data_IF_335208574042
#
_entry.id   IF_335208574042
#
_cell.length_a   1.000
_cell.length_b   1.000
_cell.length_c   1.000
_cell.angle_alpha   90.00
_cell.angle_beta   90.00
_cell.angle_gamma   90.00
#
_symmetry.space_group_name_H-M   'P 1'
#
loop_
_entity.id
_entity.type
_entity.pdbx_description
1 polymer ?
#
# COMPACT_ATOMS: atom_id res chain seq x y z
N UNK A 1 0.81 19.97 39.50
CA UNK A 1 0.64 18.85 38.82
C UNK A 1 0.12 18.02 39.97
N UNK A 2 -1.28 18.09 40.45
CA UNK A 2 -1.71 16.84 41.02
C UNK A 2 -1.20 15.35 40.72
N UNK A 3 -0.50 14.89 41.82
CA UNK A 3 0.09 13.36 41.79
C UNK A 3 -1.28 12.49 41.32
N UNK A 4 -1.68 11.68 40.50
CA UNK A 4 -2.85 10.91 40.71
C UNK A 4 -2.84 9.72 41.64
N UNK A 5 -3.62 9.76 42.18
CA UNK A 5 -3.83 8.40 43.13
C UNK A 5 -3.88 7.11 42.53
N UNK A 6 -2.88 5.88 42.92
CA UNK A 6 -2.83 4.85 42.55
C UNK A 6 -4.29 4.34 41.69
N UNK A 7 -5.36 4.43 42.38
CA UNK A 7 -6.65 4.28 41.39
C UNK A 7 -7.14 5.04 40.42
N UNK A 8 -6.49 6.17 40.47
CA UNK A 8 -6.88 6.84 38.94
C UNK A 8 -5.74 6.02 37.74
N UNK A 9 -4.51 5.71 38.47
CA UNK A 9 -2.94 5.19 37.83
C UNK A 9 -4.08 4.28 37.08
N UNK A 10 -4.27 3.08 38.06
CA UNK A 10 -5.03 1.95 37.57
C UNK A 10 -5.96 1.53 36.66
N UNK A 11 -6.76 2.74 37.16
CA UNK A 11 -8.21 2.79 35.80
C UNK A 11 -7.33 3.38 34.81
N UNK A 12 -6.69 4.17 34.59
CA UNK A 12 -6.30 4.47 33.05
C UNK A 12 -4.92 3.83 32.41
N UNK A 13 -4.68 2.61 33.16
CA UNK A 13 -4.33 1.49 32.37
C UNK A 13 -5.01 0.72 32.11
N UNK A 14 -6.04 0.66 32.41
CA UNK A 14 -6.85 -0.41 32.34
C UNK A 14 -7.91 0.06 30.74
N UNK A 15 -8.08 1.43 30.71
CA UNK A 15 -8.73 1.65 30.16
C UNK A 15 -8.34 3.00 29.04
N UNK A 16 -6.90 3.15 28.66
CA UNK A 16 -6.59 3.41 27.63
C UNK A 16 -5.00 3.00 27.37
N UNK A 17 -5.13 1.96 26.23
CA UNK A 17 -4.30 1.35 25.90
C UNK A 17 -2.73 2.13 25.74
N UNK A 18 -2.71 3.38 25.02
CA UNK A 18 -1.68 4.49 24.50
C UNK A 18 -0.78 4.25 25.98
N UNK A 19 -1.97 4.55 27.12
CA UNK A 19 -0.77 5.01 28.25
C UNK A 19 -0.49 3.85 29.02
N UNK A 20 -0.97 3.04 28.76
CA UNK A 20 -0.71 1.40 28.61
C UNK A 20 0.78 0.72 28.35
N UNK A 21 0.89 1.23 27.11
CA UNK A 21 1.67 0.67 26.00
C UNK A 21 2.88 1.84 26.35
N UNK A 22 3.12 3.14 26.50
CA UNK A 22 3.95 4.06 27.70
C UNK A 22 4.53 3.10 28.52
N UNK A 23 3.37 3.01 29.58
CA UNK A 23 3.93 1.83 30.90
C UNK A 23 5.03 0.88 30.57
N UNK A 24 4.30 0.20 29.82
CA UNK A 24 5.15 -1.56 29.06
C UNK A 24 6.57 -1.03 28.24
N UNK A 25 6.79 0.18 27.70
CA UNK A 25 7.92 0.44 27.10
C UNK A 25 8.98 1.13 27.71
N UNK A 26 8.80 1.52 29.37
CA UNK A 26 9.22 2.13 30.29
C UNK A 26 9.94 0.50 31.08
N UNK A 27 9.10 -0.52 31.13
CA UNK A 27 9.29 -1.38 31.77
C UNK A 27 10.55 -1.97 31.10
N UNK A 28 10.44 -2.06 29.52
CA UNK A 28 11.40 -2.94 28.58
C UNK A 28 12.39 -2.26 28.39
N UNK A 29 12.56 -1.25 28.46
CA UNK A 29 13.85 0.05 28.21
C UNK A 29 13.85 1.07 29.45
N UNK A 30 14.14 0.76 30.19
CA UNK A 30 14.04 1.82 31.77
C UNK A 30 15.29 2.55 31.44
N UNK A 31 16.35 2.59 30.29
CA UNK A 31 17.10 3.87 30.10
C UNK A 31 16.59 4.32 28.52
N UNK A 32 15.39 3.98 28.19
CA UNK A 32 15.08 4.77 26.94
C UNK A 32 14.42 5.43 26.93
N UNK A 33 14.28 6.79 26.40
CA UNK A 33 13.17 7.95 26.52
C UNK A 33 11.89 7.45 25.38
N UNK A 34 10.70 7.33 25.53
CA UNK A 34 9.60 7.22 24.86
C UNK A 34 9.55 8.41 23.88
N UNK A 35 10.21 8.38 22.50
CA UNK A 35 9.44 9.77 21.72
C UNK A 35 8.25 9.05 21.19
N UNK A 36 7.03 9.44 22.30
CA UNK A 36 5.44 9.80 21.66
C UNK A 36 5.03 10.02 20.42
N UNK A 37 4.50 9.79 19.38
CA UNK A 37 4.07 9.79 18.11
C UNK A 37 2.52 9.93 17.61
N UNK A 38 1.63 10.73 17.18
CA UNK A 38 0.16 10.34 16.90
C UNK A 38 -0.12 9.15 16.27
N UNK A 39 0.76 9.05 15.82
CA UNK A 39 0.66 7.02 15.09
C UNK A 39 0.34 6.12 16.36
N UNK A 40 0.92 6.61 17.26
CA UNK A 40 0.62 5.38 18.41
C UNK A 40 -0.45 5.63 19.22
N UNK A 41 -0.82 6.91 19.42
CA UNK A 41 -2.09 6.83 20.05
C UNK A 41 -3.30 6.35 18.87
N UNK A 42 -3.29 6.49 17.66
CA UNK A 42 -3.40 5.29 16.62
C UNK A 42 -3.63 4.47 16.40
N UNK A 43 -3.08 3.44 16.76
CA UNK A 43 -2.36 1.77 16.69
C UNK A 43 -3.09 1.60 17.79
N UNK A 44 -3.47 2.52 19.01
CA UNK A 44 -4.09 1.43 20.39
C UNK A 44 -5.37 1.67 20.48
N UNK A 45 -5.75 3.20 19.61
CA UNK A 45 -6.87 3.25 19.17
C UNK A 45 -7.67 2.11 18.37
N UNK A 46 -7.29 1.73 17.25
CA UNK A 46 -7.81 0.49 16.49
C UNK A 46 -7.49 -0.84 17.26
N UNK A 47 -6.58 -1.04 17.98
CA UNK A 47 -6.58 -2.22 18.89
C UNK A 47 -7.32 -2.32 20.17
N UNK A 48 -7.64 -1.17 20.85
CA UNK A 48 -8.94 -0.96 21.15
C UNK A 48 -9.98 -1.14 20.83
N UNK A 49 -10.31 -0.92 19.47
CA UNK A 49 -11.51 -1.45 18.47
C UNK A 49 -11.66 -2.51 18.72
N UNK A 50 -10.85 -3.41 18.08
CA UNK A 50 -10.42 -5.18 18.19
C UNK A 50 -10.95 -5.71 19.27
N UNK A 51 -10.44 -4.81 20.62
CA UNK A 51 -10.79 -5.75 22.39
C UNK A 51 -12.37 -5.52 22.39
N UNK A 52 -13.10 -4.27 21.67
CA UNK A 52 -14.74 -4.15 21.35
C UNK A 52 -15.20 -5.20 20.77
N UNK A 53 -14.35 -5.27 19.52
CA UNK A 53 -14.87 -6.55 18.63
C UNK A 53 -15.55 -6.24 17.70
N UNK A 54 -15.57 -4.18 17.22
CA UNK A 54 -15.33 -3.53 16.26
C UNK A 54 -14.34 -3.81 15.15
N UNK A 55 -13.65 -4.15 15.09
CA UNK A 55 -12.83 -4.61 14.30
C UNK A 55 -12.27 -5.96 14.15
N UNK A 56 -12.40 -7.24 13.50
CA UNK A 56 -12.16 -8.36 13.51
C UNK A 56 -10.98 -8.83 12.63
N UNK A 57 -10.47 -7.31 11.88
CA UNK A 57 -9.51 -8.32 10.85
C UNK A 57 -8.93 -6.82 10.45
N UNK A 58 -7.29 -6.31 11.33
CA UNK A 58 -6.72 -6.05 11.41
C UNK A 58 -5.41 -5.76 10.65
N UNK A 59 -5.31 -4.85 9.72
CA UNK A 59 -3.77 -4.91 9.12
C UNK A 59 -2.99 -3.72 9.80
N UNK A 60 -1.42 -3.38 10.37
CA UNK A 60 -1.19 -2.64 10.63
C UNK A 60 0.29 -2.27 10.08
N UNK A 61 0.73 -1.57 8.97
CA UNK A 61 2.10 -1.36 8.33
C UNK A 61 2.66 -0.08 8.65
N UNK A 62 3.29 -0.74 8.89
CA UNK A 62 4.54 0.47 9.45
C UNK A 62 6.38 0.22 9.15
N UNK A 63 7.41 1.64 8.76
CA UNK A 63 8.26 1.58 8.67
C UNK A 63 9.11 0.37 9.65
N UNK A 64 10.20 -0.36 9.34
CA UNK A 64 10.90 -1.00 10.46
C UNK A 64 11.21 0.64 11.79
N UNK A 65 11.46 -0.22 13.08
CA UNK A 65 12.27 0.40 14.41
C UNK A 65 11.00 1.50 14.44
N UNK A 66 9.45 1.20 14.29
CA UNK A 66 8.62 2.23 14.61
C UNK A 66 7.52 1.69 15.71
N UNK A 67 8.19 0.63 16.77
CA UNK A 67 7.64 0.35 18.06
C UNK A 67 6.51 -0.83 17.28
N UNK A 68 6.10 -0.93 16.80
CA UNK A 68 4.86 -1.97 15.91
C UNK A 68 4.71 -3.24 17.06
N UNK A 69 5.93 -3.67 17.12
CA UNK A 69 5.99 -5.22 18.06
C UNK A 69 5.41 -4.84 19.21
N UNK A 70 6.27 -3.88 19.64
CA UNK A 70 5.79 -3.38 21.41
C UNK A 70 4.66 -2.67 21.55
N UNK A 71 3.94 -2.17 20.70
CA UNK A 71 2.51 -1.97 20.82
C UNK A 71 1.49 -2.91 20.47
N UNK A 72 1.91 -3.57 19.36
CA UNK A 72 0.60 -4.89 18.79
C UNK A 72 0.93 -6.45 19.78
N UNK A 73 2.20 -6.62 19.43
CA UNK A 73 2.55 -8.32 20.07
C UNK A 73 2.59 -8.59 21.67
N UNK A 74 3.54 -7.29 22.13
CA UNK A 74 3.55 -7.33 23.63
C UNK A 74 2.66 -6.78 24.50
N UNK A 75 2.30 -5.39 24.30
CA UNK A 75 1.62 -4.83 25.21
C UNK A 75 0.25 -4.77 24.83
N UNK A 76 -0.22 -5.07 23.60
CA UNK A 76 -1.58 -5.13 23.70
C UNK A 76 -2.10 -6.48 23.72
N UNK A 77 -1.45 -8.04 23.67
CA UNK A 77 -1.62 -9.34 24.40
C UNK A 77 -1.57 -8.83 25.53
N UNK A 78 -0.85 -8.52 26.71
CA UNK A 78 -0.94 -8.28 28.29
C UNK A 78 -2.13 -7.13 28.48
N UNK A 79 -2.77 -6.60 28.14
CA UNK A 79 -3.80 -5.77 28.49
C UNK A 79 -4.74 -6.51 27.53
N UNK A 80 -5.00 -7.21 26.34
CA UNK A 80 -6.10 -8.11 26.47
C UNK A 80 -6.21 -8.99 27.57
N UNK A 81 -4.91 -10.04 27.79
CA UNK A 81 -5.26 -11.12 28.71
C UNK A 81 -5.98 -9.96 30.11
N UNK A 82 -5.41 -8.83 30.12
CA UNK A 82 -5.62 -8.06 31.64
C UNK A 82 -6.80 -7.77 31.74
N UNK A 83 -8.01 -7.81 30.60
CA UNK A 83 -9.20 -7.48 31.18
C UNK A 83 -10.13 -8.78 30.32
N UNK A 84 -9.36 -9.80 29.97
CA UNK A 84 -10.20 -10.84 29.59
C UNK A 84 -8.93 -12.43 30.15
N UNK A 85 -8.76 -12.88 31.04
CA UNK A 85 -7.94 -13.84 31.52
C UNK A 85 -8.34 -14.89 30.93
N UNK A 86 -9.69 -15.32 30.32
CA UNK A 86 -10.25 -16.66 30.30
C UNK A 86 -9.75 -16.43 28.74
N UNK A 87 -9.78 -16.11 27.99
CA UNK A 87 -9.54 -15.77 26.95
C UNK A 87 -7.64 -16.47 25.98
N UNK A 88 -7.70 -17.24 24.77
CA UNK A 88 -6.41 -17.28 24.08
C UNK A 88 -5.76 -16.33 23.23
N UNK A 89 -4.55 -16.06 23.24
CA UNK A 89 -3.98 -15.08 22.33
C UNK A 89 -3.16 -16.19 21.33
N UNK A 90 -2.97 -16.26 20.06
CA UNK A 90 -1.87 -16.92 19.25
C UNK A 90 -1.14 -15.81 18.78
N UNK A 91 -0.05 -15.85 19.37
CA UNK A 91 1.31 -14.85 18.34
C UNK A 91 2.34 -15.66 17.42
N UNK A 92 2.27 -15.21 16.15
CA UNK A 92 3.14 -15.81 15.11
C UNK A 92 4.23 -15.19 14.51
N UNK A 93 5.40 -15.57 14.25
CA UNK A 93 6.15 -14.15 13.33
C UNK A 93 7.28 -15.20 12.61
N UNK A 94 8.09 -14.48 11.72
CA UNK A 94 8.46 -15.42 10.82
C UNK A 94 9.46 -16.63 11.28
N UNK A 95 9.95 -16.28 12.70
CA UNK A 95 10.62 -16.87 13.15
C UNK A 95 10.34 -17.20 14.51
N UNK A 96 10.94 -18.63 15.26
CA UNK A 96 10.69 -19.02 16.16
C UNK A 96 10.93 -18.25 17.50
N UNK A 97 12.53 -18.16 17.73
CA UNK A 97 13.34 -17.28 18.36
C UNK A 97 12.13 -15.45 18.86
N UNK A 98 12.14 -15.44 17.86
CA UNK A 98 11.11 -13.77 17.98
C UNK A 98 9.94 -13.81 18.32
N UNK A 99 9.62 -14.57 17.52
CA UNK A 99 7.91 -15.51 18.86
C UNK A 99 8.26 -15.18 20.37
N UNK A 100 9.09 -16.53 20.48
CA UNK A 100 9.37 -16.61 22.28
C UNK A 100 9.54 -16.08 23.19
N UNK A 101 10.62 -14.70 22.31
CA UNK A 101 11.33 -13.80 23.09
C UNK A 101 10.21 -12.39 23.41
N UNK A 102 9.16 -12.47 22.42
CA UNK A 102 8.03 -11.68 22.48
C UNK A 102 7.00 -12.03 24.01
N UNK A 103 7.05 -13.42 23.54
CA UNK A 103 6.49 -13.97 24.83
C UNK A 103 6.48 -14.04 25.99
N UNK A 104 8.28 -14.19 26.12
CA UNK A 104 9.10 -13.81 27.50
C UNK A 104 8.74 -12.52 27.87
N UNK A 105 8.78 -11.31 26.84
CA UNK A 105 8.44 -10.15 27.65
C UNK A 105 7.33 -9.66 27.78
N UNK A 106 5.99 -10.37 27.14
CA UNK A 106 4.89 -9.79 27.75
C UNK A 106 4.39 -10.60 29.26
N UNK A 107 4.74 -12.16 29.24
CA UNK A 107 5.04 -12.59 30.54
C UNK A 107 5.81 -11.60 31.87
N UNK A 108 6.71 -11.35 31.10
CA UNK A 108 7.97 -10.36 32.23
C UNK A 108 6.58 -9.38 32.62
N UNK A 109 6.17 -8.65 31.88
CA UNK A 109 4.96 -7.18 31.98
C UNK A 109 3.59 -7.90 33.01
N UNK A 110 3.32 -9.23 32.50
CA UNK A 110 2.26 -9.16 33.38
C UNK A 110 2.63 -10.04 34.84
N UNK A 111 4.05 -9.96 35.07
CA UNK A 111 4.58 -10.43 36.65
C UNK A 111 4.86 -8.85 36.94
N UNK A 112 4.73 -7.83 36.70
CA UNK A 112 4.90 -7.02 37.27
C UNK A 112 4.10 -6.35 38.49
N UNK A 113 4.42 -6.16 39.86
CA UNK A 113 3.38 -5.31 40.68
C UNK A 113 2.39 -4.36 40.01
N UNK A 114 2.83 -3.39 39.42
CA UNK A 114 1.47 -2.79 39.04
C UNK A 114 1.08 -3.49 37.97
N UNK A 115 1.42 -4.15 36.98
CA UNK A 115 0.22 -4.86 36.43
C UNK A 115 -0.77 -5.96 37.13
N UNK A 116 -0.18 -6.33 38.23
CA UNK A 116 -1.04 -7.29 38.83
C UNK A 116 -1.73 -6.26 39.57
N UNK A 117 -1.44 -4.81 40.11
CA UNK A 117 -2.62 -4.19 41.00
C UNK A 117 -3.66 -3.89 39.72
N UNK A 118 -3.04 -3.52 38.54
CA UNK A 118 -3.91 -2.95 37.82
C UNK A 118 -4.95 -4.11 37.03
N UNK A 119 -4.32 -5.25 37.02
CA UNK A 119 -5.82 -6.70 36.78
C UNK A 119 -5.27 -7.94 37.35
N UNK A 120 -6.06 -7.58 38.74
CA UNK A 120 -5.88 -8.29 39.24
C UNK A 120 -6.70 -9.95 39.15
N UNK A 121 -7.34 -9.99 38.39
CA UNK A 121 -7.88 -11.65 38.16
C UNK A 121 -6.53 -12.34 36.86
N UNK A 122 -5.99 -11.25 36.32
CA UNK A 122 -4.82 -11.63 35.48
C UNK A 122 -3.69 -12.85 35.84
N UNK A 123 -4.18 -13.48 37.11
CA UNK A 123 -3.09 -14.04 37.17
C UNK A 123 -2.84 -15.38 36.40
N UNK A 124 -1.24 -15.56 36.73
CA UNK A 124 -0.14 -16.23 35.36
C UNK A 124 -0.36 -17.58 36.88
N UNK A 125 -1.02 -18.90 36.23
CA UNK A 125 -0.78 -20.19 36.48
C UNK A 125 0.84 -20.75 36.88
N UNK A 126 0.82 -21.83 37.31
CA UNK A 126 2.00 -22.45 38.06
C UNK A 126 2.90 -23.17 36.33
N UNK A 127 1.80 -23.34 35.58
CA UNK A 127 3.11 -23.82 34.32
C UNK A 127 4.11 -22.89 33.58
N UNK A 128 4.63 -23.97 33.79
CA UNK A 128 6.27 -23.30 33.65
C UNK A 128 6.71 -23.11 32.49
N UNK A 129 6.51 -22.78 31.15
CA UNK A 129 6.56 -22.41 29.56
C UNK A 129 6.63 -21.26 29.66
N UNK A 130 7.93 -20.59 29.47
CA UNK A 130 8.19 -19.45 29.84
C UNK A 130 7.92 -18.46 28.71
N UNK A 131 7.84 -18.93 27.33
CA UNK A 131 6.98 -18.67 26.26
C UNK A 131 5.47 -18.71 25.84
N UNK A 132 5.04 -19.72 26.39
CA UNK A 132 3.84 -20.20 26.26
C UNK A 132 3.33 -20.29 27.41
N UNK A 133 2.20 -19.40 28.28
CA UNK A 133 1.73 -19.30 28.87
C UNK A 133 0.34 -19.03 29.74
N UNK A 134 0.00 -20.07 30.47
CA UNK A 134 -1.74 -19.74 31.09
C UNK A 134 -2.28 -18.83 32.23
N UNK A 135 -3.36 -18.21 32.23
CA UNK A 135 -3.91 -17.66 33.43
C UNK A 135 -4.45 -18.97 34.50
N UNK A 136 -4.48 -18.52 35.66
CA UNK A 136 -5.86 -19.43 36.29
C UNK A 136 -6.95 -19.49 36.34
N UNK A 137 -7.54 -18.45 35.06
CA UNK A 137 -8.39 -18.75 34.32
C UNK A 137 -8.82 -19.52 33.16
N UNK A 138 -7.98 -20.13 32.68
CA UNK A 138 -7.98 -21.07 31.44
C UNK A 138 -7.25 -20.32 30.29
N UNK A 139 -7.35 -19.27 30.03
CA UNK A 139 -6.62 -18.21 29.10
C UNK A 139 -5.40 -19.02 29.38
N UNK A 140 -4.89 -17.58 28.23
CA UNK A 140 -3.32 -17.71 28.06
C UNK A 140 -2.76 -17.12 26.56
N UNK A 141 -1.42 -16.96 26.36
CA UNK A 141 -0.74 -16.61 25.33
C UNK A 141 0.28 -18.07 24.32
N UNK A 142 -0.01 -18.17 23.43
CA UNK A 142 0.79 -18.95 22.67
C UNK A 142 1.51 -18.07 21.84
N UNK A 143 3.01 -18.37 21.64
CA UNK A 143 3.50 -18.40 20.51
C UNK A 143 4.50 -19.52 19.44
N UNK A 144 4.22 -19.11 18.19
CA UNK A 144 4.59 -20.20 17.58
C UNK A 144 4.83 -19.34 16.17
N UNK A 145 5.56 -19.85 15.09
CA UNK A 145 6.30 -19.05 13.51
C UNK A 145 5.34 -19.58 12.83
N UNK A 146 5.66 -19.12 11.44
CA UNK A 146 4.86 -19.36 10.54
C UNK A 146 5.76 -20.80 9.80
N UNK A 147 4.71 -21.29 9.85
CA UNK A 147 4.76 -22.71 9.40
C UNK A 147 5.06 -24.37 10.60
N UNK A 148 4.80 -23.58 11.98
CA UNK A 148 5.21 -24.16 13.32
C UNK A 148 3.61 -24.67 13.24
N UNK A 149 3.65 -25.80 14.44
CA UNK A 149 2.48 -27.04 14.71
C UNK A 149 1.65 -26.12 15.59
N UNK A 150 0.07 -26.12 15.11
CA UNK A 150 -1.03 -25.50 15.78
C UNK A 150 -2.12 -26.17 16.72
N UNK A 151 -1.62 -27.41 16.05
CA UNK A 151 -3.34 -28.74 15.82
C UNK A 151 -2.88 -28.87 17.64
N UNK A 152 -4.70 -28.93 17.56
CA UNK A 152 -5.23 -28.66 19.33
C UNK A 152 -5.01 -27.62 19.45
N UNK A 153 -5.02 -26.28 19.32
CA UNK A 153 -4.85 -25.26 20.14
C UNK A 153 -5.83 -24.27 19.88
N UNK A 154 -7.04 -23.73 19.97
CA UNK A 154 -7.72 -22.55 19.78
C UNK A 154 -7.10 -21.29 20.11
N UNK A 155 -7.78 -20.24 19.57
CA UNK A 155 -7.65 -18.76 20.00
C UNK A 155 -9.02 -17.94 19.71
N UNK A 156 -9.12 -16.65 20.51
CA UNK A 156 -10.25 -15.51 20.57
C UNK A 156 -9.24 -14.42 19.32
N UNK A 157 -7.98 -14.75 19.44
CA UNK A 157 -7.26 -13.57 18.76
C UNK A 157 -6.15 -14.18 18.12
N UNK A 158 -5.64 -13.74 17.20
CA UNK A 158 -4.22 -14.16 16.55
C UNK A 158 -3.46 -12.95 16.20
N UNK A 159 -2.47 -12.86 16.48
CA UNK A 159 -1.53 -11.70 15.86
C UNK A 159 -0.48 -12.64 15.23
N UNK A 160 0.22 -11.93 13.93
CA UNK A 160 0.91 -11.76 13.02
C UNK A 160 1.84 -11.00 12.90
N UNK A 161 2.80 -11.20 13.59
CA UNK A 161 4.00 -9.82 13.44
C UNK A 161 4.94 -10.62 12.64
N UNK A 162 5.48 -9.70 11.87
CA UNK A 162 6.06 -9.73 10.62
C UNK A 162 6.86 -11.33 10.08
N UNK A 163 5.68 -12.21 9.64
CA UNK A 163 5.38 -13.29 8.88
C UNK A 163 6.33 -13.89 8.15
N UNK A 164 7.19 -12.92 7.14
CA UNK A 164 7.69 -12.94 6.58
C UNK A 164 9.42 -12.35 6.47
N UNK A 165 10.48 -13.15 6.30
CA UNK A 165 11.77 -12.20 6.35
C UNK A 165 11.92 -11.07 5.55
N UNK A 166 12.72 -10.42 5.08
CA UNK A 166 12.88 -9.19 4.15
C UNK A 166 13.74 -10.25 2.82
N UNK A 167 14.50 -10.88 3.15
CA UNK A 167 15.48 -11.37 2.05
C UNK A 167 14.88 -12.73 1.53
N UNK A 168 13.22 -13.62 2.49
CA UNK A 168 12.57 -14.53 1.57
C UNK A 168 11.60 -14.02 0.88
N UNK A 169 11.13 -12.54 0.71
CA UNK A 169 9.93 -11.78 0.09
C UNK A 169 10.31 -12.21 -1.50
N UNK A 170 11.87 -12.24 -2.07
CA UNK A 170 12.25 -12.49 -3.45
C UNK A 170 12.03 -13.57 -3.87
N UNK A 171 11.75 -14.55 -3.14
CA UNK A 171 11.92 -15.79 -3.15
C UNK A 171 9.85 -16.26 -3.29
N UNK A 172 9.38 -15.96 -4.90
CA UNK A 172 7.99 -16.74 -4.94
C UNK A 172 7.66 -17.86 -3.43
N UNK A 173 9.11 -19.26 -3.85
CA UNK A 173 8.22 -20.42 -2.90
C UNK A 173 8.61 -19.88 -1.50
N UNK A 174 9.15 -18.97 -0.81
CA UNK A 174 9.36 -18.54 0.18
C UNK A 174 8.17 -17.54 0.67
N UNK A 175 7.91 -16.70 -0.32
CA UNK A 175 7.01 -15.58 0.07
C UNK A 175 5.26 -16.24 0.19
N UNK A 176 5.21 -17.85 -0.64
CA UNK A 176 3.75 -17.97 -0.09
C UNK A 176 3.73 -18.71 0.38
N UNK A 177 5.04 -18.98 1.40
CA UNK A 177 5.02 -20.32 2.89
C UNK A 177 3.79 -19.66 3.57
N UNK A 178 3.62 -18.25 4.01
CA UNK A 178 2.73 -17.46 5.42
C UNK A 178 1.23 -17.51 4.57
N UNK A 179 1.07 -17.17 2.96
CA UNK A 179 -0.08 -17.01 2.72
C UNK A 179 -0.70 -18.56 2.83
N UNK A 180 -0.11 -19.80 2.06
CA UNK A 180 -0.07 -20.92 2.40
C UNK A 180 -0.86 -21.57 3.50
N UNK A 181 0.40 -21.12 4.82
CA UNK A 181 -0.05 -20.98 5.87
C UNK A 181 -1.26 -20.57 7.00
N UNK A 182 -1.31 -19.69 6.40
CA UNK A 182 -2.71 -18.52 6.98
C UNK A 182 -4.28 -19.18 6.58
N UNK A 183 -4.11 -19.29 4.92
CA UNK A 183 -5.10 -20.36 4.30
C UNK A 183 -5.15 -21.49 4.94
N UNK A 184 -4.44 -22.18 5.05
CA UNK A 184 -5.14 -24.01 5.54
C UNK A 184 -4.67 -24.37 6.99
N UNK A 185 -4.15 -23.28 7.55
CA UNK A 185 -3.86 -23.43 8.85
C UNK A 185 -4.46 -22.29 9.84
N UNK A 186 -4.11 -21.45 9.85
CA UNK A 186 -4.26 -20.44 10.73
C UNK A 186 -5.33 -19.88 10.71
N UNK A 187 -7.02 -20.10 10.21
CA UNK A 187 -8.22 -19.56 9.75
C UNK A 187 -8.87 -20.67 10.75
N UNK A 188 -8.43 -21.58 10.85
CA UNK A 188 -8.90 -22.79 11.68
C UNK A 188 -8.78 -22.61 12.51
N UNK A 189 -8.09 -22.52 13.35
CA UNK A 189 -7.63 -21.72 15.13
C UNK A 189 -8.35 -20.70 15.79
N UNK A 190 -9.41 -20.24 14.83
CA UNK A 190 -10.30 -18.62 15.59
C UNK A 190 -11.23 -20.42 16.71
N UNK A 191 -11.63 -20.24 17.53
CA UNK A 191 -12.40 -20.81 18.41
C UNK A 191 -14.04 -20.66 18.21
N UNK A 192 -14.04 -18.93 17.63
CA UNK A 192 -15.36 -18.43 17.17
C UNK A 192 -14.87 -17.68 15.78
N UNK A 193 -15.19 -18.49 14.78
CA UNK A 193 -14.91 -17.76 13.26
C UNK A 193 -15.49 -15.98 13.25
N UNK A 194 -16.68 -15.91 13.81
CA UNK A 194 -17.45 -14.93 13.33
C UNK A 194 -17.12 -13.98 14.38
N UNK A 195 -16.74 -13.89 15.45
CA UNK A 195 -16.11 -13.05 16.87
C UNK A 195 -14.52 -12.90 17.16
N UNK A 196 -14.14 -14.14 16.34
CA UNK A 196 -12.55 -13.93 16.30
C UNK A 196 -11.78 -13.14 15.81
N UNK A 197 -10.59 -12.34 16.26
CA UNK A 197 -9.63 -11.20 16.00
C UNK A 197 -8.73 -11.77 15.42
N UNK A 198 -8.03 -11.47 13.87
CA UNK A 198 -6.66 -11.50 13.62
C UNK A 198 -6.22 -10.11 13.21
N UNK A 199 -5.17 -9.60 13.78
CA UNK A 199 -4.21 -8.76 13.69
C UNK A 199 -2.91 -8.90 12.93
N UNK A 200 -2.50 -8.24 11.85
CA UNK A 200 -1.34 -8.20 11.04
C UNK A 200 -0.85 -7.25 11.06
N UNK A 201 0.28 -7.42 11.48
CA UNK A 201 1.53 -5.83 11.69
C UNK A 201 2.69 -6.50 11.69
N UNK A 202 3.08 -5.87 10.55
CA UNK A 202 4.34 -5.93 9.67
C UNK A 202 4.87 -4.92 8.43
N UNK A 203 5.98 -4.58 8.22
CA UNK A 203 6.26 -3.61 7.19
C UNK A 203 6.12 -3.99 5.65
N UNK A 204 5.82 -3.91 4.76
CA UNK A 204 5.53 -4.11 3.33
C UNK A 204 6.91 -4.89 2.38
N UNK A 205 6.85 -6.23 2.26
CA UNK A 205 8.32 -6.49 1.52
C UNK A 205 7.88 -6.77 0.03
N UNK A 206 6.60 -7.24 -0.48
CA UNK A 206 5.93 -7.80 -1.62
C UNK A 206 5.00 -7.32 -2.02
N UNK A 207 4.10 -7.04 -3.21
CA UNK A 207 2.89 -7.39 -3.73
C UNK A 207 2.25 -8.16 -3.16
N UNK A 208 2.63 -9.07 -3.23
CA UNK A 208 2.47 -10.66 -2.88
C UNK A 208 2.48 -11.49 -1.72
N UNK A 209 3.72 -10.22 -0.34
CA UNK A 209 3.38 -10.78 0.69
C UNK A 209 1.95 -11.07 1.01
N UNK A 210 1.81 -11.26 2.35
CA UNK A 210 0.78 -11.95 3.36
C UNK A 210 -0.42 -10.44 3.17
N UNK A 211 -0.04 -9.48 3.32
CA UNK A 211 -0.32 -8.19 3.09
C UNK A 211 -1.72 -7.84 2.18
N UNK A 212 -0.91 -8.23 1.00
CA UNK A 212 -1.40 -8.53 -0.22
C UNK A 212 -2.00 -9.63 -0.33
N UNK A 213 -1.87 -10.78 0.08
CA UNK A 213 -2.49 -11.59 -0.28
C UNK A 213 -4.08 -11.69 0.44
N UNK A 214 -3.90 -11.11 1.81
CA UNK A 214 -5.51 -11.20 2.47
C UNK A 214 -6.28 -10.15 2.29
N UNK A 215 -5.83 -9.13 1.50
CA UNK A 215 -6.47 -7.90 1.17
C UNK A 215 -7.15 -8.63 -0.74
N UNK A 216 -6.50 -8.89 -1.07
CA UNK A 216 -7.19 -9.77 -2.05
C UNK A 216 -8.01 -10.62 -2.41
N UNK A 217 -8.75 -11.32 -0.60
CA UNK A 217 -9.49 -12.05 -0.38
C UNK A 217 -10.94 -11.81 0.42
N UNK A 218 -10.59 -10.45 1.09
CA UNK A 218 -11.76 -9.54 1.99
C UNK A 218 -11.12 -8.07 2.66
N UNK A 219 -12.09 -8.22 3.18
CA UNK A 219 -11.69 -6.55 3.78
C UNK A 219 -11.63 -6.56 5.11
N UNK A 220 -10.32 -5.65 5.25
CA UNK A 220 -9.68 -5.60 6.49
C UNK A 220 -9.69 -4.07 6.79
N UNK A 221 -10.16 -3.69 8.01
CA UNK A 221 -9.15 -2.33 8.20
C UNK A 221 -7.89 -2.10 8.45
N UNK A 222 -7.53 -1.28 7.54
CA UNK A 222 -5.78 -1.16 6.91
C UNK A 222 -5.54 0.62 7.62
N UNK A 223 -4.36 0.51 8.48
CA UNK A 223 -3.63 1.70 9.43
C UNK A 223 -2.39 1.22 8.52
N UNK A 224 -1.78 2.06 6.81
CA UNK A 224 -1.10 1.82 6.46
C UNK A 224 0.01 3.19 6.31
N UNK A 225 0.79 3.55 7.59
CA UNK A 225 1.35 4.61 7.25
C UNK A 225 3.30 4.72 7.02
N UNK A 226 3.29 5.36 5.65
CA UNK A 226 4.39 5.58 4.86
C UNK A 226 5.34 6.74 5.94
N UNK A 227 6.82 6.18 6.01
CA UNK A 227 7.99 6.98 6.47
C UNK A 227 7.50 8.57 6.00
N UNK A 228 7.51 8.71 4.67
CA UNK A 228 6.73 10.54 4.28
C UNK A 228 5.16 10.17 3.91
N UNK A 229 4.82 11.02 4.38
CA UNK A 229 3.64 10.82 4.08
C UNK A 229 3.22 11.49 2.15
N UNK A 230 2.82 10.93 1.47
CA UNK A 230 2.60 10.73 0.09
C UNK A 230 1.56 11.78 -0.23
N UNK A 231 -0.02 11.89 0.34
CA UNK A 231 -1.06 12.60 0.39
C UNK A 231 -1.07 13.22 1.93
N UNK A 232 -2.39 14.23 1.61
CA UNK A 232 -2.93 14.58 2.71
C UNK A 232 -3.46 13.61 3.91
N UNK A 233 -3.27 12.61 4.56
CA UNK A 233 -4.09 11.73 5.27
C UNK A 233 -4.35 12.24 6.73
N UNK A 234 -5.49 12.03 7.30
CA UNK A 234 -6.59 11.93 8.39
C UNK A 234 -6.88 10.90 9.15
N UNK A 235 -6.70 10.99 10.31
CA UNK A 235 -6.95 9.65 11.00
C UNK A 235 -7.70 10.11 12.24
N UNK A 236 -8.49 9.52 12.77
CA UNK A 236 -9.70 10.05 14.30
C UNK A 236 -8.98 8.63 15.58
N UNK A 237 -8.73 9.40 16.15
CA UNK A 237 -7.80 8.46 17.13
C UNK A 237 -9.21 8.38 18.54
N UNK A 238 -9.42 7.28 18.89
CA UNK A 238 -10.89 7.62 20.35
C UNK A 238 -9.83 6.76 21.00
N UNK A 239 -10.50 7.49 22.30
CA UNK A 239 -9.97 6.75 23.89
C UNK A 239 -10.11 7.00 24.53
N UNK A 240 -10.90 6.87 26.13
CA UNK A 240 -11.48 7.15 26.91
C UNK A 240 -11.51 8.46 27.37
N UNK A 241 -10.75 9.25 26.55
CA UNK A 241 -10.30 11.17 27.22
C UNK A 241 -11.05 11.47 26.14
N UNK A 242 -11.35 10.83 24.87
CA UNK A 242 -12.14 11.41 24.12
C UNK A 242 -11.56 11.29 22.86
N UNK A 243 -12.23 12.11 21.67
CA UNK A 243 -11.58 12.00 19.82
C UNK A 243 -10.72 13.07 19.59
N UNK A 244 -9.86 12.85 18.64
CA UNK A 244 -8.38 13.39 18.40
C UNK A 244 -8.92 13.24 16.74
N UNK A 245 -8.42 14.43 16.17
CA UNK A 245 -7.86 14.20 15.13
C UNK A 245 -6.31 14.35 14.58
N UNK A 246 -5.31 13.08 13.55
CA UNK A 246 -4.67 12.99 13.73
C UNK A 246 -4.26 13.41 12.38
N UNK A 247 -3.57 14.61 11.60
CA UNK A 247 -3.40 15.22 10.32
C UNK A 247 -2.18 15.27 10.11
N UNK A 248 -1.43 14.52 8.71
CA UNK A 248 -0.04 14.55 8.44
C UNK A 248 -0.52 14.84 6.80
N UNK A 249 0.35 16.14 6.26
CA UNK A 249 0.52 16.80 5.19
C UNK A 249 1.63 15.81 4.07
N UNK A 250 1.09 16.08 2.90
CA UNK A 250 2.20 15.58 2.21
C UNK A 250 3.61 15.84 2.30
N UNK A 251 4.64 14.97 2.68
CA UNK A 251 5.66 15.37 2.56
C UNK A 251 5.75 15.26 4.15
N UNK A 252 5.26 15.26 5.43
CA UNK A 252 5.36 14.95 7.12
C UNK A 252 5.90 13.62 7.04
N UNK A 253 6.88 13.74 7.80
CA UNK A 253 7.46 12.93 8.29
C UNK A 253 6.92 11.90 9.61
N UNK A 254 6.88 10.45 9.74
CA UNK A 254 5.94 9.62 10.24
C UNK A 254 6.55 9.96 11.94
N UNK A 255 7.62 9.82 12.28
CA UNK A 255 8.17 10.49 13.13
C UNK A 255 9.77 11.32 13.40
N UNK A 256 9.64 12.63 12.86
CA UNK A 256 10.47 13.52 12.98
C UNK A 256 11.46 13.73 14.11
N UNK A 257 11.08 13.55 15.24
CA UNK A 257 11.67 13.44 16.24
C UNK A 257 12.75 12.11 16.44
N UNK A 258 12.57 11.32 16.16
CA UNK A 258 13.32 10.29 15.48
C UNK A 258 14.07 9.76 14.44
N UNK A 259 13.74 9.71 13.09
CA UNK A 259 14.65 9.81 11.97
C UNK A 259 14.17 11.67 11.07
N UNK A 260 15.01 11.93 10.65
CA UNK A 260 15.36 13.33 10.06
C UNK A 260 14.94 12.81 8.14
N UNK A 261 14.53 13.39 7.67
CA UNK A 261 14.86 13.74 6.31
C UNK A 261 16.25 13.37 5.39
N UNK A 262 17.48 13.53 6.23
CA UNK A 262 18.83 13.09 5.54
C UNK A 262 18.72 11.62 5.90
N UNK A 263 18.43 11.47 7.48
CA UNK A 263 18.26 9.81 7.79
C UNK A 263 17.73 9.18 6.60
N UNK A 264 16.60 9.45 6.36
CA UNK A 264 15.89 8.59 5.71
C UNK A 264 16.17 8.62 4.54
N UNK A 265 16.99 9.61 3.74
CA UNK A 265 17.42 9.54 2.34
C UNK A 265 18.77 8.91 2.92
N UNK A 266 19.60 8.71 3.76
CA UNK A 266 20.63 8.02 3.89
C UNK A 266 20.57 6.78 3.47
N UNK A 267 19.10 6.06 4.07
CA UNK A 267 18.41 4.40 4.66
C UNK A 267 17.90 4.21 2.59
N UNK A 268 17.55 5.25 2.16
CA UNK A 268 16.86 4.83 0.82
C UNK A 268 18.17 4.76 0.30
N UNK A 269 19.52 5.54 0.00
CA UNK A 269 20.71 4.84 -0.93
C UNK A 269 21.01 3.91 -0.34
N UNK A 270 21.27 3.36 0.96
CA UNK A 270 22.06 2.46 1.31
C UNK A 270 20.86 0.91 0.60
N UNK A 271 19.71 0.97 1.61
CA UNK A 271 18.70 -0.17 1.07
C UNK A 271 18.55 -0.27 -0.32
N UNK A 272 18.38 0.61 -1.05
CA UNK A 272 17.89 1.12 -3.02
C UNK A 272 16.54 1.34 -2.89
N UNK A 273 15.92 1.81 -3.99
CA UNK A 273 14.80 2.50 -3.77
C UNK A 273 13.50 1.48 -3.77
N UNK A 274 13.95 -0.13 -4.15
CA UNK A 274 12.72 -0.90 -4.66
C UNK A 274 12.54 -1.54 -2.78
N UNK A 275 13.17 -1.19 -1.93
CA UNK A 275 12.98 -1.61 -0.66
C UNK A 275 12.74 -0.67 0.19
N UNK A 276 13.28 0.74 -0.14
CA UNK A 276 12.57 1.94 0.40
C UNK A 276 11.60 1.76 0.34
N UNK A 277 10.66 1.94 -0.63
CA UNK A 277 9.34 2.35 -1.51
C UNK A 277 8.77 1.13 -0.62
N UNK A 278 8.94 -0.36 -0.86
CA UNK A 278 8.18 -1.07 -0.19
C UNK A 278 8.72 -1.16 1.56
N UNK A 279 9.60 -0.83 2.03
CA UNK A 279 9.52 -1.42 3.65
C UNK A 279 9.20 -0.11 5.13
N UNK A 280 9.22 1.13 3.87
CA UNK A 280 9.56 2.12 4.29
C UNK A 280 8.09 3.35 3.99
N UNK A 281 8.12 3.09 2.52
CA UNK A 281 6.61 3.73 1.77
C UNK A 281 5.16 3.11 1.72
N UNK A 282 5.52 1.49 2.47
CA UNK A 282 4.22 0.96 2.52
C UNK A 282 3.63 0.35 1.35
N UNK A 283 4.45 0.96 0.17
CA UNK A 283 4.16 0.71 -1.16
C UNK A 283 4.79 -0.45 -2.27
N UNK A 284 4.59 -1.33 -1.93
CA UNK A 284 6.19 -2.15 -2.56
C UNK A 284 5.73 -2.47 -4.64
N UNK A 285 6.80 -2.57 -4.87
CA UNK A 285 6.56 -2.48 -6.60
C UNK A 285 7.19 -3.74 -7.01
N UNK A 286 6.30 -4.35 -8.16
CA UNK A 286 6.66 -5.84 -8.71
C UNK A 286 7.88 -6.25 -9.16
N UNK A 287 8.52 -6.99 -8.89
CA UNK A 287 9.65 -7.96 -8.94
C UNK A 287 9.65 -7.93 -10.51
N UNK A 288 8.84 -7.88 -11.40
CA UNK A 288 8.92 -8.11 -13.16
C UNK A 288 9.84 -7.07 -13.33
N UNK A 289 10.81 -5.95 -12.72
CA UNK A 289 11.09 -4.63 -13.54
C UNK A 289 9.97 -3.96 -13.96
N UNK A 290 9.81 -2.62 -13.08
CA UNK A 290 9.24 -1.46 -14.18
C UNK A 290 9.84 -1.79 -15.57
N UNK A 291 8.75 -1.83 -16.69
CA UNK A 291 9.22 -2.00 -17.89
C UNK A 291 10.05 -0.39 -18.12
N UNK A 292 9.16 0.42 -17.43
CA UNK A 292 9.99 2.10 -17.67
C UNK A 292 10.83 1.83 -16.41
N UNK A 293 12.33 2.17 -16.29
CA UNK A 293 12.83 2.73 -15.13
C UNK A 293 12.68 4.23 -15.12
N UNK A 294 12.90 5.08 -13.51
CA UNK A 294 12.74 6.16 -13.28
C UNK A 294 14.18 7.03 -14.17
N UNK A 295 14.73 6.49 -14.44
CA UNK A 295 15.89 7.51 -14.92
C UNK A 295 16.01 7.46 -16.44
N UNK A 296 14.88 6.64 -16.71
CA UNK A 296 14.89 6.86 -18.48
C UNK A 296 14.21 8.37 -18.13
N UNK A 297 13.14 8.71 -17.49
CA UNK A 297 11.79 9.89 -17.93
C UNK A 297 12.31 10.99 -17.84
N UNK A 298 12.76 11.76 -18.84
CA UNK A 298 12.86 13.23 -19.31
C UNK A 298 12.03 14.00 -19.00
N UNK A 299 12.19 15.05 -18.44
CA UNK A 299 11.09 16.60 -17.87
C UNK A 299 11.60 17.33 -18.48
N UNK A 300 10.47 18.85 -19.04
CA UNK A 300 10.54 19.96 -19.59
C UNK A 300 9.69 20.82 -18.62
N UNK A 301 10.68 21.97 -18.89
CA UNK A 301 9.93 23.18 -18.16
C UNK A 301 8.78 23.95 -19.10
N UNK A 302 9.18 24.33 -20.11
CA UNK A 302 8.03 24.53 -21.38
C UNK A 302 7.75 23.47 -22.70
N UNK A 303 6.73 23.55 -22.76
CA UNK A 303 6.15 22.83 -23.74
C UNK A 303 6.94 23.47 -25.21
N UNK A 304 7.65 22.10 -26.14
CA UNK A 304 7.89 23.12 -27.35
C UNK A 304 6.64 23.86 -28.08
N UNK A 305 7.53 24.88 -29.06
CA UNK A 305 6.39 25.85 -29.60
C UNK A 305 5.68 25.46 -30.76
N UNK A 306 4.72 26.02 -30.86
CA UNK A 306 3.49 25.30 -31.72
C UNK A 306 4.01 25.38 -32.99
N UNK A 307 4.92 26.49 -33.29
CA UNK A 307 5.32 26.20 -34.37
C UNK A 307 6.16 24.95 -35.44
N UNK A 308 6.89 24.89 -34.15
CA UNK A 308 7.87 23.63 -34.24
C UNK A 308 7.43 22.02 -34.18
N UNK A 309 6.18 21.80 -34.14
CA UNK A 309 5.37 20.88 -33.31
C UNK A 309 5.18 19.41 -34.85
N UNK A 310 5.74 19.19 -35.45
CA UNK A 310 5.14 18.40 -36.38
C UNK A 310 3.87 17.55 -35.97
N UNK A 311 3.13 17.24 -35.07
CA UNK A 311 2.12 16.63 -34.84
C UNK A 311 1.47 16.46 -33.15
N UNK A 312 0.23 16.63 -33.12
CA UNK A 312 -0.44 16.69 -31.75
C UNK A 312 -1.13 15.35 -31.89
N UNK A 313 -1.24 14.89 -31.00
CA UNK A 313 -2.16 13.34 -30.92
C UNK A 313 -2.59 12.90 -29.15
N UNK A 314 -4.19 13.04 -29.50
CA UNK A 314 -4.94 12.40 -28.10
C UNK A 314 -5.04 11.19 -27.98
N UNK A 315 -4.81 10.50 -27.40
CA UNK A 315 -4.79 8.57 -27.17
C UNK A 315 -5.58 8.35 -25.92
N UNK A 316 -6.62 7.72 -26.44
CA UNK A 316 -8.33 7.59 -25.33
C UNK A 316 -7.83 5.75 -25.00
N UNK A 317 -7.87 5.59 -23.46
CA UNK A 317 -8.85 3.92 -23.21
C UNK A 317 -9.76 4.38 -22.66
N UNK A 318 -10.31 3.86 -22.92
CA UNK A 318 -12.48 4.07 -22.59
C UNK A 318 -12.38 3.01 -21.64
N UNK A 319 -12.98 2.99 -20.16
CA UNK A 319 -13.64 1.97 -19.15
C UNK A 319 -15.27 1.69 -20.55
N UNK A 320 -15.76 0.16 -20.04
CA UNK A 320 -17.16 0.27 -20.15
C UNK A 320 -17.34 -0.37 -18.61
N UNK A 321 -18.44 -0.38 -18.17
CA UNK A 321 -19.42 -1.15 -17.03
C UNK A 321 -20.22 -0.17 -15.91
N UNK A 322 -21.43 -0.98 -16.32
CA UNK A 322 -22.66 -0.40 -15.51
C UNK A 322 -22.14 -1.15 -13.88
N UNK A 323 -21.35 -0.83 -12.88
CA UNK A 323 -21.56 -1.33 -11.54
C UNK A 323 -20.48 0.07 -11.00
N UNK A 324 -20.72 0.16 -9.17
CA UNK A 324 -20.46 0.91 -8.71
C UNK A 324 -19.08 1.11 -8.66
N UNK A 325 -18.04 0.32 -9.27
CA UNK A 325 -16.54 0.31 -9.63
C UNK A 325 -16.13 0.55 -10.76
N UNK A 326 -16.73 2.08 -11.07
CA UNK A 326 -16.35 2.03 -12.49
C UNK A 326 -14.61 2.41 -12.85
N UNK A 327 -13.91 1.72 -14.14
CA UNK A 327 -12.51 1.67 -14.13
C UNK A 327 -12.61 3.33 -15.03
N UNK A 328 -11.33 3.83 -14.59
CA UNK A 328 -11.05 5.11 -15.04
C UNK A 328 -10.82 4.84 -16.75
N UNK A 329 -11.54 6.46 -17.11
CA UNK A 329 -10.92 6.60 -18.89
C UNK A 329 -10.17 7.79 -18.60
N UNK A 330 -9.13 7.41 -19.75
CA UNK A 330 -7.77 8.19 -19.62
C UNK A 330 -7.73 8.87 -20.90
N UNK A 331 -7.24 9.62 -21.28
CA UNK A 331 -6.68 10.55 -22.20
C UNK A 331 -4.99 11.15 -22.12
N UNK A 332 -4.59 10.91 -22.78
CA UNK A 332 -3.11 11.36 -23.09
C UNK A 332 -2.78 12.05 -24.26
N UNK A 333 -2.70 13.37 -23.64
CA UNK A 333 -2.58 13.92 -24.84
C UNK A 333 -1.07 14.31 -25.46
N UNK A 334 0.00 14.03 -26.28
CA UNK A 334 1.51 13.91 -26.89
C UNK A 334 1.47 14.88 -27.99
N UNK A 335 2.75 15.37 -28.09
CA UNK A 335 3.25 16.65 -29.23
C UNK A 335 4.25 15.65 -29.57
N UNK A 336 4.43 15.46 -30.70
CA UNK A 336 6.38 15.22 -31.89
C UNK A 336 6.90 16.22 -32.00
N UNK A 337 7.88 16.85 -32.06
CA UNK A 337 9.04 16.88 -31.67
C UNK A 337 10.58 17.17 -32.35
N UNK A 338 11.04 16.80 -33.21
CA UNK A 338 12.38 16.87 -33.50
C UNK A 338 12.39 15.12 -33.23
N UNK A 339 11.74 14.31 -33.55
CA UNK A 339 11.79 13.04 -33.08
C UNK A 339 11.73 12.51 -31.73
N UNK A 340 10.85 13.56 -30.81
CA UNK A 340 10.94 13.50 -29.20
C UNK A 340 9.66 13.66 -29.24
N UNK A 341 9.00 13.08 -28.29
CA UNK A 341 7.60 12.96 -27.63
C UNK A 341 7.54 13.41 -26.24
N UNK A 342 6.60 14.88 -26.37
CA UNK A 342 6.21 15.39 -24.90
C UNK A 342 5.06 15.26 -24.33
N UNK A 343 4.96 14.81 -23.33
CA UNK A 343 3.40 14.54 -23.00
C UNK A 343 2.94 16.01 -22.30
N UNK A 344 2.28 16.32 -23.22
CA UNK A 344 1.44 17.84 -22.96
C UNK A 344 0.20 17.70 -21.68
N UNK A 345 -0.59 17.03 -21.55
CA UNK A 345 -1.66 16.67 -20.77
C UNK A 345 -2.10 15.26 -20.69
N UNK A 346 -2.64 14.80 -18.96
CA UNK A 346 -3.06 13.54 -18.99
C UNK A 346 -4.82 13.76 -18.49
N UNK A 347 -5.98 13.89 -18.89
CA UNK A 347 -6.89 13.41 -18.11
C UNK A 347 -7.37 12.04 -17.42
N UNK A 348 -7.90 12.00 -15.93
CA UNK A 348 -8.29 10.67 -16.18
C UNK A 348 -9.34 10.85 -15.24
N UNK A 349 -10.76 10.24 -15.40
CA UNK A 349 -12.03 10.78 -14.89
C UNK A 349 -12.68 9.40 -15.12
N UNK A 350 -13.48 8.98 -13.44
CA UNK A 350 -14.38 8.05 -13.96
C UNK A 350 -15.82 8.52 -14.72
N UNK A 351 -15.91 8.46 -15.93
CA UNK A 351 -17.18 9.06 -16.59
C UNK A 351 -17.81 7.99 -16.96
N UNK A 352 -19.39 8.33 -17.01
CA UNK A 352 -20.53 7.55 -17.71
C UNK A 352 -20.67 7.91 -19.64
N UNK A 353 -21.04 7.42 -20.47
CA UNK A 353 -21.03 7.40 -21.48
C UNK A 353 -21.23 9.17 -22.02
N UNK A 354 -22.34 9.52 -21.40
CA UNK A 354 -22.59 10.71 -22.31
C UNK A 354 -21.14 12.01 -21.15
N UNK A 355 -21.08 11.94 -20.44
CA UNK A 355 -19.79 12.54 -19.70
C UNK A 355 -18.64 12.59 -20.71
N UNK A 356 -18.38 11.28 -20.89
CA UNK A 356 -17.51 10.40 -21.62
C UNK A 356 -17.52 11.53 -23.62
N UNK A 357 -17.90 11.41 -23.48
CA UNK A 357 -18.22 12.32 -25.22
C UNK A 357 -18.07 13.68 -25.11
N UNK A 358 -18.75 14.21 -23.69
CA UNK A 358 -18.16 15.65 -23.70
C UNK A 358 -16.85 15.85 -22.98
N UNK A 359 -16.50 15.18 -22.35
CA UNK A 359 -14.47 14.92 -22.10
C UNK A 359 -13.84 15.13 -23.49
N UNK A 360 -14.13 13.87 -24.09
CA UNK A 360 -13.59 13.94 -25.25
C UNK A 360 -13.27 15.13 -26.10
N UNK A 361 -14.73 15.65 -26.15
CA UNK A 361 -14.87 17.15 -27.11
C UNK A 361 -14.08 18.16 -26.64
N UNK A 362 -14.38 18.43 -25.13
CA UNK A 362 -13.68 19.35 -24.58
C UNK A 362 -12.09 19.46 -24.80
N UNK A 363 -11.31 17.96 -24.54
CA UNK A 363 -9.63 18.05 -24.80
C UNK A 363 -9.80 17.86 -26.30
N UNK A 364 -10.27 17.34 -27.20
CA UNK A 364 -9.99 17.74 -28.83
C UNK A 364 -10.20 19.16 -28.68
N UNK A 365 -10.98 20.29 -28.15
CA UNK A 365 -11.17 21.95 -28.41
C UNK A 365 -9.85 22.37 -27.65
N UNK A 366 -9.79 21.95 -26.60
CA UNK A 366 -8.52 22.67 -25.76
C UNK A 366 -7.12 22.00 -26.67
N UNK A 367 -6.83 21.02 -27.11
CA UNK A 367 -5.18 20.44 -27.38
C UNK A 367 -5.39 20.80 -28.82
N UNK A 368 -7.09 20.64 -29.64
CA UNK A 368 -6.58 20.99 -31.28
C UNK A 368 -5.73 19.83 -31.56
N UNK A 369 -5.75 18.82 -31.44
CA UNK A 369 -4.66 17.34 -31.94
C UNK A 369 -5.17 17.33 -32.98
N UNK A 370 -3.89 16.49 -33.87
CA UNK A 370 -4.10 16.41 -35.51
C UNK A 370 -4.92 14.64 -35.48
N UNK A 371 -4.76 14.08 -34.68
CA UNK A 371 -5.47 12.43 -34.49
C UNK A 371 -6.08 12.54 -33.26
N UNK A 372 -6.67 11.44 -33.00
CA UNK A 372 -8.03 10.94 -32.10
C UNK A 372 -7.80 9.97 -32.29
N UNK A 373 -6.66 9.18 -31.17
CA UNK A 373 -6.73 8.12 -31.49
C UNK A 373 -7.38 6.91 -30.14
N UNK A 374 -8.66 6.15 -30.48
CA UNK A 374 -9.39 5.75 -29.46
C UNK A 374 -9.50 3.87 -30.07
N UNK A 375 -9.59 3.16 -28.24
CA UNK A 375 -9.68 1.73 -28.62
C UNK A 375 -11.23 1.69 -29.23
N UNK A 376 -11.10 0.86 -30.36
CA UNK A 376 -11.93 0.27 -30.73
C UNK A 376 -12.51 -0.54 -30.29
N UNK A 377 -13.24 -0.75 -29.02
CA UNK A 377 -13.69 -1.63 -28.25
C UNK A 377 -14.56 -1.02 -27.65
N UNK A 378 -15.84 -1.70 -27.15
CA UNK A 378 -17.06 -1.69 -26.11
C UNK A 378 -17.38 0.08 -26.26
N UNK A 379 -17.83 0.98 -25.16
CA UNK A 379 -17.65 2.02 -25.36
C UNK A 379 -17.17 3.06 -26.23
N UNK A 380 -15.85 2.76 -26.80
CA UNK A 380 -15.19 3.27 -27.82
C UNK A 380 -15.49 3.38 -28.97
N UNK A 381 -16.47 1.61 -29.40
CA UNK A 381 -17.00 1.89 -30.96
C UNK A 381 -18.01 2.48 -30.70
N UNK A 382 -18.31 2.61 -29.66
CA UNK A 382 -19.99 3.89 -29.96
C UNK A 382 -19.19 5.46 -29.62
N UNK A 383 -18.63 5.35 -28.84
CA UNK A 383 -17.59 6.76 -29.27
C UNK A 383 -17.01 7.67 -30.30
N UNK A 384 -16.38 6.70 -31.14
CA UNK A 384 -16.05 6.62 -32.82
C UNK A 384 -17.20 6.93 -33.83
N UNK A 385 -18.39 5.97 -33.26
CA UNK A 385 -19.08 6.59 -34.49
C UNK A 385 -20.25 7.81 -34.19
N UNK A 386 -20.38 7.93 -33.19
CA UNK A 386 -20.69 9.19 -32.57
C UNK A 386 -19.96 10.64 -32.67
N UNK A 387 -18.78 10.58 -32.76
CA UNK A 387 -18.12 11.29 -32.93
C UNK A 387 -17.63 11.93 -34.22
N UNK A 388 -17.92 11.00 -34.97
CA UNK A 388 -17.54 10.99 -36.60
C UNK A 388 -18.90 11.45 -37.14
N UNK A 389 -20.38 11.25 -36.35
CA UNK A 389 -21.42 12.16 -36.73
C UNK A 389 -21.41 13.44 -36.08
N UNK A 390 -20.52 14.12 -35.43
CA UNK A 390 -20.51 15.35 -34.64
C UNK A 390 -19.74 15.90 -35.46
N UNK A 391 -19.12 15.04 -36.35
CA UNK A 391 -18.35 15.72 -37.89
C UNK A 391 -16.38 16.23 -37.34
N UNK A 392 -16.59 15.15 -35.57
CA UNK A 392 -14.61 15.45 -35.59
C UNK A 392 -13.74 14.53 -36.15
N UNK A 393 -12.72 15.33 -37.23
CA UNK A 393 -11.97 14.96 -38.16
C UNK A 393 -10.66 14.81 -37.21
N UNK A 394 -9.73 13.45 -38.11
CA UNK A 394 -9.12 12.86 -37.78
C UNK A 394 -8.93 12.00 -36.51
N UNK A 395 -10.45 11.30 -36.36
CA UNK A 395 -10.62 9.38 -35.47
C UNK A 395 -9.57 8.69 -36.16
N UNK A 396 -8.83 7.90 -35.63
CA UNK A 396 -8.61 6.92 -35.66
C UNK A 396 -8.96 5.49 -34.16
N UNK A 397 -9.39 4.61 -35.07
CA UNK A 397 -9.86 3.44 -34.48
C UNK A 397 -8.24 2.81 -34.47
N UNK A 398 -8.31 2.22 -32.42
CA UNK A 398 -7.20 1.10 -32.80
C UNK A 398 -7.47 0.18 -32.02
N UNK A 399 -6.88 -0.87 -32.87
CA UNK A 399 -6.96 -2.26 -32.18
C UNK A 399 -5.88 -2.71 -31.56
N UNK A 400 -5.67 -3.25 -30.56
CA UNK A 400 -4.35 -3.82 -29.98
C UNK A 400 -4.23 -5.04 -30.99
N UNK A 401 -2.62 -5.22 -30.97
CA UNK A 401 -2.12 -6.13 -31.90
C UNK A 401 -2.75 -7.58 -31.15
N UNK A 402 -3.11 -8.69 -32.39
CA UNK A 402 -3.55 -10.28 -31.59
C UNK A 402 -2.61 -10.61 -31.10
N UNK A 403 -2.54 -11.74 -29.91
CA UNK A 403 -1.63 -12.10 -29.05
C UNK A 403 -1.54 -11.27 -28.16
N UNK A 404 -1.42 -10.14 -28.02
CA UNK A 404 -0.25 -9.29 -27.09
C UNK A 404 -1.17 -8.86 -26.05
N UNK A 405 -0.46 -9.39 -25.25
CA UNK A 405 -0.51 -8.52 -23.62
C UNK A 405 -0.66 -7.01 -23.32
N UNK A 406 -0.94 -6.42 -22.24
CA UNK A 406 -0.70 -4.69 -22.14
C UNK A 406 0.55 -5.26 -21.39
N UNK A 407 1.51 -6.01 -21.17
CA UNK A 407 2.68 -6.03 -20.74
C UNK A 407 3.84 -5.63 -22.11
N UNK A 408 3.39 -6.15 -23.03
CA UNK A 408 4.05 -6.80 -24.32
C UNK A 408 4.01 -5.40 -25.10
N UNK A 409 2.70 -5.11 -25.02
CA UNK A 409 2.27 -3.66 -25.64
C UNK A 409 3.53 -2.21 -24.98
N UNK A 410 3.87 -2.29 -23.69
CA UNK A 410 4.38 -1.39 -23.10
C UNK A 410 5.82 -1.38 -23.27
N UNK A 411 6.49 -2.83 -23.39
CA UNK A 411 7.62 -3.55 -23.81
C UNK A 411 8.03 -3.30 -24.94
N UNK A 412 7.32 -3.00 -26.04
CA UNK A 412 7.71 -2.94 -27.13
C UNK A 412 7.85 -1.28 -27.15
N UNK A 413 7.59 -0.75 -26.28
CA UNK A 413 7.65 1.06 -26.16
C UNK A 413 9.02 1.46 -25.90
N UNK A 414 9.34 0.34 -24.87
CA UNK A 414 10.46 0.62 -23.57
C UNK A 414 11.85 1.38 -24.48
N UNK A 415 11.84 0.98 -25.66
CA UNK A 415 13.22 1.70 -26.27
C UNK A 415 13.07 3.45 -26.59
N UNK A 416 11.88 3.68 -26.78
CA UNK A 416 11.55 5.20 -26.57
C UNK A 416 12.27 5.75 -25.69
N UNK A 417 12.13 5.23 -23.95
CA UNK A 417 12.25 5.44 -23.05
C UNK A 417 13.93 5.61 -22.90
N UNK A 418 14.30 4.13 -23.07
CA UNK A 418 15.66 3.90 -22.99
C UNK A 418 16.82 5.09 -23.35
N UNK A 419 16.02 5.48 -24.81
CA UNK A 419 16.49 6.67 -25.62
C UNK A 419 16.27 7.72 -25.27
N UNK A 420 15.87 8.32 -24.07
CA UNK A 420 15.45 9.36 -23.49
C UNK A 420 14.11 10.31 -24.31
N UNK A 421 14.12 9.43 -25.42
CA UNK A 421 12.66 10.43 -26.21
C UNK A 421 11.88 10.79 -25.97
N UNK A 422 11.12 10.24 -24.31
CA UNK A 422 9.99 10.54 -23.82
C UNK A 422 10.31 12.23 -22.86
N UNK A 423 9.46 12.78 -22.52
CA UNK A 423 9.52 14.03 -21.67
C UNK A 423 7.90 14.22 -21.51
N UNK A 424 8.45 14.60 -19.89
CA UNK A 424 6.61 14.76 -19.36
C UNK A 424 7.26 16.43 -18.95
N UNK A 425 6.37 16.80 -18.29
CA UNK A 425 6.47 18.23 -17.48
C UNK A 425 6.98 18.07 -16.71
N UNK A 426 7.74 19.35 -15.92
CA UNK A 426 8.77 19.31 -15.06
C UNK A 426 7.23 19.21 -13.80
N UNK A 427 6.22 19.69 -14.04
CA UNK A 427 4.86 20.20 -13.08
C UNK A 427 3.80 20.03 -13.63
N UNK A 428 2.80 19.05 -12.84
CA UNK A 428 1.23 19.16 -13.58
C UNK A 428 0.68 18.04 -12.10
N UNK A 429 -0.23 18.86 -12.01
CA UNK A 429 -1.38 18.12 -10.68
C UNK A 429 -1.43 16.44 -11.17
N UNK A 430 -1.63 16.00 -12.24
CA UNK A 430 -1.58 14.55 -12.72
C UNK A 430 -0.38 13.77 -12.51
N UNK A 431 1.05 14.58 -12.60
CA UNK A 431 2.31 13.86 -12.99
C UNK A 431 2.72 12.99 -12.43
N UNK A 432 2.66 12.91 -10.69
CA UNK A 432 3.09 12.10 -9.89
C UNK A 432 2.33 10.69 -9.64
N UNK A 433 0.95 10.64 -9.97
CA UNK A 433 -0.34 9.34 -9.99
C UNK A 433 0.16 8.78 -11.55
N UNK A 434 0.46 9.47 -12.73
CA UNK A 434 0.74 9.41 -13.92
C UNK A 434 2.28 8.35 -13.63
N UNK A 435 3.56 8.71 -13.22
CA UNK A 435 4.42 8.38 -13.30
C UNK A 435 4.49 7.07 -12.40
N UNK A 436 3.90 7.26 -10.90
CA UNK A 436 3.96 5.61 -10.25
C UNK A 436 3.05 4.76 -10.56
N UNK A 437 2.13 5.05 -12.08
CA UNK A 437 0.86 3.94 -12.73
C UNK A 437 1.99 3.53 -13.69
N UNK A 438 3.06 4.26 -14.72
CA UNK A 438 4.07 3.76 -15.64
C UNK A 438 5.26 2.95 -14.78
N UNK A 439 5.54 3.71 -13.85
CA UNK A 439 6.94 3.03 -13.24
C UNK A 439 6.41 1.55 -12.46
N UNK A 440 5.32 1.94 -12.05
CA UNK A 440 4.38 0.32 -11.00
C UNK A 440 4.09 -0.25 -11.96
N UNK A 441 4.07 -0.36 -13.29
CA UNK A 441 3.35 -1.57 -14.17
C UNK A 441 4.39 -2.70 -14.56
N UNK A 442 4.19 -3.53 -14.64
CA UNK A 442 2.43 -4.30 -14.60
C UNK A 442 1.90 -4.48 -13.59
N UNK A 443 2.52 -4.19 -12.00
CA UNK A 443 1.61 -4.34 -10.69
C UNK A 443 1.12 -3.17 -9.67
N UNK A 444 0.62 -2.56 -10.77
CA UNK A 444 -0.20 -1.16 -10.49
C UNK A 444 -1.30 -1.72 -10.41
N UNK A 445 -2.43 -1.13 -9.32
CA UNK A 445 -3.57 -1.31 -9.19
C UNK A 445 -4.28 -1.33 -10.67
N UNK A 446 -4.04 0.24 -11.24
CA UNK A 446 -5.10 0.46 -12.11
C UNK A 446 -3.56 0.62 -13.30
N UNK A 447 -3.79 0.39 -15.03
CA UNK A 447 -3.27 0.10 -15.82
C UNK A 447 -3.64 0.90 -17.04
N UNK A 448 -4.69 2.23 -16.45
CA UNK A 448 -5.36 2.49 -17.75
C UNK A 448 -4.61 3.76 -18.56
N UNK A 449 -3.34 4.57 -17.64
CA UNK A 449 -2.79 5.59 -18.17
C UNK A 449 -1.59 4.74 -19.39
N UNK A 450 -0.97 3.82 -18.54
CA UNK A 450 -0.21 2.52 -19.13
C UNK A 450 -0.89 2.33 -20.47
N UNK A 451 -2.05 1.74 -20.71
CA UNK A 451 -2.48 1.78 -22.13
C UNK A 451 -2.63 3.01 -23.18
N UNK A 452 -3.27 3.86 -22.38
CA UNK A 452 -3.20 5.09 -23.15
C UNK A 452 -2.15 5.69 -24.03
N UNK A 453 -0.71 5.22 -22.92
CA UNK A 453 1.16 5.94 -23.59
C UNK A 453 1.11 4.57 -24.52
N UNK A 454 0.92 3.74 -24.91
CA UNK A 454 1.65 2.37 -25.32
C UNK A 454 0.89 2.50 -26.66
N UNK A 455 -1.06 3.32 -26.67
CA UNK A 455 -1.20 3.17 -27.76
C UNK A 455 -0.45 4.61 -28.45
N UNK A 456 -0.69 5.51 -27.80
CA UNK A 456 0.01 6.55 -28.48
C UNK A 456 1.80 6.24 -28.98
N UNK A 457 1.89 5.76 -28.35
CA UNK A 457 3.33 5.47 -28.49
C UNK A 457 3.71 4.84 -30.27
N UNK A 458 2.98 3.52 -29.91
CA UNK A 458 2.56 2.58 -31.51
C UNK A 458 2.26 3.28 -32.41
N UNK A 459 1.37 4.42 -32.04
CA UNK A 459 1.09 5.23 -33.30
C UNK A 459 2.13 5.71 -34.45
N UNK A 460 2.97 6.74 -33.55
CA UNK A 460 4.13 7.37 -33.21
C UNK A 460 5.15 6.37 -34.11
N UNK A 461 5.28 5.30 -33.67
CA UNK A 461 6.15 4.42 -34.09
C UNK A 461 6.10 4.00 -35.78
N UNK A 462 4.75 3.74 -35.53
CA UNK A 462 3.90 2.96 -36.97
C UNK A 462 4.27 3.91 -38.23
N UNK A 463 4.17 5.28 -37.75
CA UNK A 463 3.82 6.03 -39.12
C UNK A 463 5.59 6.40 -39.71
N UNK A 464 6.48 6.50 -38.39
CA UNK A 464 8.48 6.78 -38.64
C UNK A 464 8.52 5.34 -39.66
N UNK A 465 7.84 4.22 -39.17
CA UNK A 465 8.35 2.98 -39.90
C UNK A 465 7.32 2.73 -41.37
N UNK A 466 6.88 3.47 -41.60
CA UNK A 466 6.14 3.82 -43.24
C UNK A 466 6.81 4.62 -43.77
N UNK A 467 7.14 6.13 -43.20
CA UNK A 467 7.53 6.68 -44.12
C UNK A 467 8.87 6.19 -44.24
N UNK A 468 10.12 5.46 -43.58
CA UNK A 468 11.20 4.55 -44.04
C UNK A 468 10.84 3.70 -45.36
N UNK A 469 10.01 3.08 -44.69
CA UNK A 469 9.78 1.99 -46.28
C UNK A 469 9.13 2.60 -47.46
N UNK A 470 8.35 4.20 -47.35
CA UNK A 470 8.39 4.36 -48.46
C UNK A 470 9.44 5.06 -49.43
N UNK A 471 10.68 5.69 -48.45
CA UNK A 471 12.11 5.67 -48.96
C UNK A 471 12.78 4.71 -49.64
N UNK A 472 13.16 3.52 -48.79
CA UNK A 472 13.21 2.25 -49.64
C UNK A 472 12.89 1.79 -50.60
N UNK A 473 11.24 2.47 -50.66
CA UNK A 473 11.07 1.79 -52.05
C UNK A 473 10.92 2.82 -53.24
N UNK A 474 11.51 4.07 -52.59
CA UNK A 474 11.80 4.97 -53.86
C UNK A 474 13.55 5.17 -54.21
N UNK A 475 14.13 4.23 -53.63
CA UNK A 475 15.75 3.49 -54.45
C UNK A 475 16.29 4.77 -53.98
N UNK A 476 16.25 5.82 -52.96
CA UNK A 476 17.72 6.86 -52.58
C UNK A 476 18.13 6.71 -51.48
#
# INVERSE_FOLDING_TARGET
MNQLTPQEYDFILRNDLASFITRVFYELNPQAQLIMAPYIELIASKLEACDRGEIKRLIICLPPRQLKSVCVTIAFSAWYLGRHPEKNVICASYGQELSEKFGRDCRSIMQQPWYQRAFPEARLSDRQALHDFATTKNGGRFSTSVGGVLTGRGADMIILDDPLKPQEALSESQRTKPNNWYDNTLLSRLDNKDEGVIILVMQRLHQDDLVGHVLAQGNWDVVSLPAIAMEDEQFTIQNCFGTKQYLRKTGDLLNPARESLSSLNTMRAAIGEYDFLSQYQQTPIPQGGSIIKINWLQYYETPPIRMGISQIIQSWDTAFKDTEQSNYSVCTTWAAFKGNYYLLDVLRKRLQYPDLKNAVKEQYRKHRPHKLIIEDKASGSSIIDDLRRDGIPGIIPHTPPHGMDKRMRLEMQSDLFSDQKIFLPKTASWLDDYRTELIGFPGTKYNDQVDSTSQALEYFKTKYSSSLAIWEKLGR
#
